data_IF_161752737272
#
_entry.id   IF_161752737272
#
_cell.length_a   1.000
_cell.length_b   1.000
_cell.length_c   1.000
_cell.angle_alpha   90.00
_cell.angle_beta   90.00
_cell.angle_gamma   90.00
#
_symmetry.space_group_name_H-M   'P 1'
#
loop_
_entity.id
_entity.type
_entity.pdbx_description
1 polymer ?
#
# COMPACT_ATOMS: atom_id res chain seq x y z
N UNK A 1 5.27 -7.06 -9.99
CA UNK A 1 4.44 -6.05 -9.65
C UNK A 1 5.57 -4.97 -8.67
N UNK A 2 6.17 -3.74 -9.15
CA UNK A 2 6.69 -2.98 -8.62
C UNK A 2 6.44 -2.25 -7.21
N UNK A 3 6.81 -1.69 -5.94
CA UNK A 3 5.96 -1.36 -4.91
C UNK A 3 6.34 0.07 -5.36
N UNK A 4 7.28 0.58 -5.58
CA UNK A 4 7.20 1.86 -6.27
C UNK A 4 6.58 2.06 -7.62
N UNK A 5 6.18 1.46 -8.28
CA UNK A 5 5.42 1.96 -9.27
C UNK A 5 4.02 2.14 -8.80
N UNK A 6 3.45 1.24 -7.25
CA UNK A 6 2.11 1.56 -7.04
C UNK A 6 2.44 3.08 -6.21
N UNK A 7 3.17 2.79 -5.78
CA UNK A 7 3.54 4.54 -4.48
C UNK A 7 3.20 5.46 -5.96
N UNK A 8 3.69 5.52 -7.11
CA UNK A 8 3.79 6.45 -7.95
C UNK A 8 2.24 6.70 -8.42
N UNK A 9 1.44 5.50 -8.98
CA UNK A 9 0.19 5.37 -9.15
C UNK A 9 -1.13 6.03 -7.83
N UNK A 10 -0.66 5.41 -6.69
CA UNK A 10 -1.75 6.32 -5.87
C UNK A 10 -1.43 7.70 -5.40
N UNK A 11 -0.08 8.30 -5.72
CA UNK A 11 0.17 9.52 -5.26
C UNK A 11 -0.06 10.48 -6.36
N UNK A 12 -0.40 9.73 -7.60
CA UNK A 12 -0.84 10.52 -9.00
C UNK A 12 -2.61 10.56 -8.67
N UNK A 13 -3.23 9.55 -7.56
CA UNK A 13 -5.09 9.27 -8.11
C UNK A 13 -5.00 10.45 -6.53
N UNK A 14 -4.32 10.04 -5.42
CA UNK A 14 -4.60 10.76 -4.07
C UNK A 14 -3.41 11.68 -3.54
N UNK A 15 -2.85 13.21 -4.63
CA UNK A 15 -1.70 13.22 -4.25
C UNK A 15 -1.74 14.31 -3.13
N UNK A 16 -2.44 14.57 -2.40
CA UNK A 16 -2.33 15.10 -0.77
C UNK A 16 -1.98 14.34 0.31
N UNK A 17 -2.70 13.29 0.10
CA UNK A 17 -1.93 11.87 0.88
C UNK A 17 -0.88 11.61 1.13
N UNK A 18 -0.53 10.94 1.95
CA UNK A 18 0.64 9.95 2.47
C UNK A 18 0.33 8.41 1.44
N UNK A 19 1.35 7.67 0.97
CA UNK A 19 1.19 6.32 0.79
C UNK A 19 2.15 5.54 1.27
N UNK A 20 2.47 4.62 1.23
CA UNK A 20 3.65 3.51 1.54
C UNK A 20 3.32 1.91 0.82
N UNK A 21 3.97 1.87 -0.20
CA UNK A 21 3.91 0.31 -0.42
C UNK A 21 4.92 -0.58 -0.05
N UNK A 22 4.01 -1.74 0.79
CA UNK A 22 4.86 -2.91 1.50
C UNK A 22 4.35 -4.10 0.95
N UNK A 23 5.43 -4.75 0.95
CA UNK A 23 5.18 -6.64 0.43
C UNK A 23 5.31 -7.12 2.10
N UNK A 24 4.09 -8.32 2.24
CA UNK A 24 3.73 -8.64 3.66
C UNK A 24 3.78 -9.95 3.08
N UNK A 25 3.91 -11.01 4.04
CA UNK A 25 4.23 -12.87 3.35
C UNK A 25 2.38 -13.29 3.58
N UNK A 26 2.32 -13.89 2.28
CA UNK A 26 1.17 -14.38 2.16
C UNK A 26 1.41 -16.34 1.67
N UNK A 27 0.33 -17.27 2.75
CA UNK A 27 0.90 -18.30 2.68
C UNK A 27 0.26 -19.03 1.40
N UNK A 28 -0.47 -18.22 0.25
CA UNK A 28 -1.12 -18.92 -0.68
C UNK A 28 -0.26 -18.37 -1.95
N UNK A 29 0.40 -17.09 -2.06
CA UNK A 29 1.14 -16.66 -2.98
C UNK A 29 2.21 -16.10 -2.88
N UNK A 30 2.84 -16.34 -1.80
CA UNK A 30 4.17 -16.00 -1.08
C UNK A 30 4.21 -14.58 -0.77
N UNK A 31 4.22 -13.73 -1.34
CA UNK A 31 3.87 -12.39 -1.17
C UNK A 31 3.16 -11.87 -1.54
N UNK A 32 2.64 -10.43 -0.85
CA UNK A 32 1.43 -9.61 -1.29
C UNK A 32 1.53 -8.63 -0.93
N UNK A 33 0.95 -7.71 -2.04
CA UNK A 33 1.69 -6.00 -1.72
C UNK A 33 0.30 -5.17 -1.10
N UNK A 34 0.76 -4.38 -0.52
CA UNK A 34 -0.27 -3.90 0.52
C UNK A 34 -0.14 -2.12 -0.05
N UNK A 35 -1.05 -1.49 0.23
CA UNK A 35 -1.16 -0.07 0.59
C UNK A 35 -1.19 0.45 1.38
N UNK A 36 -0.15 1.31 2.52
CA UNK A 36 -0.80 1.72 3.46
C UNK A 36 -1.20 3.32 3.28
N UNK A 37 -2.12 4.27 3.60
CA UNK A 37 -2.86 5.44 2.86
C UNK A 37 -3.34 6.16 3.92
N UNK A 38 -3.04 6.94 4.07
CA UNK A 38 -3.75 8.24 5.05
C UNK A 38 -5.55 8.68 4.23
N UNK A 39 -5.39 8.25 3.00
CA UNK A 39 -6.52 8.50 1.91
C UNK A 39 -7.35 7.67 2.95
N UNK A 40 -8.22 8.61 3.88
CA UNK A 40 -9.46 7.23 4.56
C UNK A 40 -10.96 6.80 3.56
N UNK A 41 -10.77 7.62 2.37
CA UNK A 41 -11.47 7.15 1.22
C UNK A 41 -11.17 6.27 0.75
N UNK A 42 -9.88 6.19 0.36
CA UNK A 42 -9.30 4.96 -0.51
C UNK A 42 -10.20 3.83 -0.71
N UNK A 43 -10.50 3.43 -1.87
CA UNK A 43 -10.76 2.19 -2.63
C UNK A 43 -10.10 1.47 -3.85
N UNK A 44 -10.09 0.19 -3.42
CA UNK A 44 -9.38 -0.39 -4.39
C UNK A 44 -10.20 -0.48 -6.04
N UNK A 45 -11.66 -0.21 -6.28
CA UNK A 45 -12.05 0.12 -7.35
C UNK A 45 -11.47 1.42 -8.13
N UNK A 46 -11.67 2.88 -6.93
CA UNK A 46 -10.76 4.05 -7.91
C UNK A 46 -9.65 3.95 -8.43
N UNK A 47 -9.03 3.05 -7.63
CA UNK A 47 -7.34 2.56 -7.99
C UNK A 47 -7.27 1.96 -9.51
N UNK A 48 -7.92 0.68 -9.66
CA UNK A 48 -8.69 0.04 -11.03
C UNK A 48 -8.64 0.99 -11.82
N UNK A 49 -9.81 1.94 -11.68
CA UNK A 49 -10.17 2.87 -12.36
C UNK A 49 -9.12 3.43 -13.03
N UNK A 50 -8.67 4.15 -12.15
CA UNK A 50 -7.63 5.00 -12.36
C UNK A 50 -6.12 4.50 -13.09
N UNK A 51 -6.00 3.45 -12.82
CA UNK A 51 -4.66 2.70 -13.03
C UNK A 51 -4.90 2.66 -14.65
N UNK A 52 -6.15 1.73 -14.98
CA UNK A 52 -7.22 1.31 -16.26
C UNK A 52 -6.68 2.76 -17.57
N UNK A 53 -7.25 3.87 -16.95
CA UNK A 53 -7.38 4.98 -17.64
C UNK A 53 -5.74 5.49 -17.69
N UNK A 54 -5.00 5.18 -17.13
CA UNK A 54 -3.29 5.27 -16.63
C UNK A 54 -2.69 4.56 -18.31
N UNK A 55 -3.57 3.62 -18.49
CA UNK A 55 -2.72 2.44 -19.34
C UNK A 55 -1.64 1.30 -18.50
N UNK A 56 -1.56 1.66 -17.12
CA UNK A 56 -1.28 0.49 -16.01
C UNK A 56 -2.13 -0.65 -16.58
N UNK A 57 -0.93 -1.78 -16.17
CA UNK A 57 -1.69 -3.16 -15.80
C UNK A 57 -2.36 -3.33 -14.94
N UNK A 58 -3.26 -4.09 -14.94
CA UNK A 58 -4.42 -4.35 -13.94
C UNK A 58 -3.68 -4.95 -13.01
N UNK A 59 -2.05 -5.72 -13.15
CA UNK A 59 -1.63 -5.55 -11.91
C UNK A 59 -0.84 -5.40 -10.94
N UNK A 60 -1.33 -3.68 -11.12
CA UNK A 60 -0.35 -2.83 -10.57
C UNK A 60 -1.26 -2.36 -9.23
N UNK A 61 -2.52 -2.90 -9.01
CA UNK A 61 -3.32 -3.02 -8.09
C UNK A 61 -3.05 -3.74 -6.75
N UNK A 62 -2.64 -3.45 -5.64
CA UNK A 62 -2.38 -3.74 -4.22
C UNK A 62 -3.52 -4.77 -3.81
N UNK A 63 -2.91 -5.94 -3.45
CA UNK A 63 -3.87 -6.83 -2.76
C UNK A 63 -4.42 -6.88 -1.15
N UNK A 64 -4.38 -5.26 -0.92
CA UNK A 64 -5.05 -4.84 0.28
C UNK A 64 -4.68 -3.25 0.25
N UNK A 65 -5.32 -2.77 0.60
CA UNK A 65 -5.52 -1.12 1.53
C UNK A 65 -5.66 -0.96 2.66
N UNK A 66 -4.72 -0.42 3.71
CA UNK A 66 -5.04 -0.27 5.44
C UNK A 66 -4.85 1.25 5.05
N UNK A 67 -5.87 0.99 5.56
CA UNK A 67 -6.04 2.68 5.94
C UNK A 67 -5.36 3.54 7.57
N UNK A 68 -4.56 4.40 7.74
CA UNK A 68 -4.53 4.75 8.82
C UNK A 68 -4.36 6.32 8.95
N UNK A 69 -4.63 7.09 9.77
CA UNK A 69 -4.02 8.43 10.26
C UNK A 69 -2.54 8.68 9.66
N UNK A 70 -1.66 8.21 9.96
CA UNK A 70 -0.37 8.82 10.30
C UNK A 70 0.31 7.17 9.69
N UNK A 71 1.71 7.95 8.74
CA UNK A 71 2.04 7.03 8.21
C UNK A 71 3.20 6.97 9.00
N UNK A 72 4.37 6.03 10.09
CA UNK A 72 5.20 5.97 10.40
C UNK A 72 6.28 6.91 9.49
N UNK A 73 7.52 7.42 10.25
CA UNK A 73 8.49 8.46 9.28
C UNK A 73 9.60 8.01 10.81
N UNK A 74 10.77 7.97 9.83
CA UNK A 74 12.21 8.11 10.61
C UNK A 74 11.70 9.61 11.47
N UNK A 75 12.99 9.53 11.83
CA UNK A 75 13.41 11.57 12.33
C UNK A 75 14.01 11.76 11.39
N UNK A 76 14.26 11.62 10.01
CA UNK A 76 14.67 12.51 9.03
C UNK A 76 13.28 12.65 8.51
N UNK A 77 12.41 12.30 8.58
CA UNK A 77 10.65 12.75 8.06
C UNK A 77 10.25 11.42 6.98
N UNK A 78 11.35 11.23 6.81
CA UNK A 78 11.33 9.93 5.37
C UNK A 78 10.05 8.85 6.09
N UNK A 79 9.64 7.69 4.95
CA UNK A 79 8.65 6.95 5.49
C UNK A 79 9.78 5.98 6.03
N UNK A 80 9.50 5.49 7.57
CA UNK A 80 9.81 4.01 7.99
C UNK A 80 8.91 2.66 7.34
N UNK A 81 9.41 2.53 6.37
CA UNK A 81 8.74 0.94 5.82
C UNK A 81 9.15 -0.08 6.21
N UNK A 82 9.47 -0.06 7.78
CA UNK A 82 10.05 -1.25 8.52
C UNK A 82 9.18 -1.55 9.08
N UNK A 83 8.55 -0.16 9.83
CA UNK A 83 7.49 -0.44 11.17
C UNK A 83 6.13 0.14 10.30
N UNK A 84 6.15 0.66 8.76
CA UNK A 84 4.97 0.50 8.33
C UNK A 84 4.65 -0.89 7.62
N UNK A 85 5.64 -1.85 7.40
CA UNK A 85 5.70 -2.96 7.15
C UNK A 85 4.74 -3.69 8.39
N UNK A 86 5.24 -3.59 9.51
CA UNK A 86 4.84 -4.24 10.81
C UNK A 86 3.17 -3.43 10.78
N UNK A 87 3.23 -2.32 10.74
CA UNK A 87 1.96 -1.90 11.23
C UNK A 87 0.77 -2.60 9.73
N UNK A 88 1.22 -2.93 8.58
CA UNK A 88 0.02 -3.25 7.32
C UNK A 88 0.11 -5.06 8.20
N UNK A 89 1.05 -5.80 8.76
CA UNK A 89 1.08 -7.22 8.93
C UNK A 89 0.21 -7.32 10.13
N UNK A 90 -0.07 -6.51 11.50
CA UNK A 90 -0.85 -6.20 12.21
C UNK A 90 -2.33 -6.22 11.71
N UNK A 91 -2.79 -5.05 11.11
CA UNK A 91 -3.62 -4.65 10.34
C UNK A 91 -4.73 -5.59 9.83
N UNK A 92 -3.81 -6.79 8.99
CA UNK A 92 -4.14 -7.47 8.09
C UNK A 92 -4.23 -9.35 9.17
N UNK A 93 -3.76 -9.23 10.35
CA UNK A 93 -3.93 -10.30 11.12
C UNK A 93 -2.88 -11.25 10.87
N UNK A 94 -1.81 -10.87 10.01
CA UNK A 94 -0.54 -11.67 9.24
C UNK A 94 0.16 -12.47 10.31
N UNK A 95 0.09 -11.51 11.72
CA UNK A 95 1.30 -11.82 12.47
C UNK A 95 1.30 -12.66 13.05
N UNK A 96 0.22 -14.14 13.29
CA UNK A 96 0.51 -15.07 13.67
C UNK A 96 0.07 -16.05 12.75
N UNK A 97 1.29 -16.63 11.71
CA UNK A 97 1.53 -18.10 11.26
C UNK A 97 2.82 -18.52 11.59
N UNK A 98 3.58 -18.46 12.87
CA UNK A 98 4.03 -20.02 13.36
C UNK A 98 4.69 -19.37 14.80
#
# INVERSE_FOLDING_TARGET
VSLGAVEMLVQSLWPEEHHAAVAVPDKRRGERIVLVTTADEASAEELRQFGKKAGAAELMVPNDIVKVEEIPVLGSGKTDYVSTRKLAIDRLGLGVAA
#
